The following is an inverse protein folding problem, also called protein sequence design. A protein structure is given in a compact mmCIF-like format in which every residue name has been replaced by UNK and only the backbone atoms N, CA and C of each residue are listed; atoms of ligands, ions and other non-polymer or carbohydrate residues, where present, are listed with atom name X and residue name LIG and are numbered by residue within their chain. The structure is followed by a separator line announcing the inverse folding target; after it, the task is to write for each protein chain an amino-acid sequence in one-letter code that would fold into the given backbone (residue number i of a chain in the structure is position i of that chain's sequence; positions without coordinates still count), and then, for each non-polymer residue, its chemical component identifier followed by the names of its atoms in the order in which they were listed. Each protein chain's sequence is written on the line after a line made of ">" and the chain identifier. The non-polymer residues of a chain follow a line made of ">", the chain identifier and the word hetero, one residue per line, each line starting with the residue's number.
data_IF_805244922861
#
_entry.id   IF_805244922861
#
_cell.length_a   1.000
_cell.length_b   1.000
_cell.length_c   1.000
_cell.angle_alpha   90.00
_cell.angle_beta   90.00
_cell.angle_gamma   90.00
#
_symmetry.space_group_name_H-M   'P 1'
#
loop_
_entity.id
_entity.type
_entity.pdbx_description
1 polymer ?
#
# COMPACT_ATOMS: atom_id res chain seq x y z
N UNK A 1 25.49 11.22 -0.47
CA UNK A 1 24.31 11.41 -0.78
C UNK A 1 23.56 10.76 0.22
N UNK A 2 22.42 11.59 1.18
CA UNK A 2 21.81 10.89 1.92
C UNK A 2 20.66 10.06 1.32
N UNK A 3 20.79 8.29 2.12
CA UNK A 3 20.00 7.78 1.89
C UNK A 3 18.53 7.94 1.85
N UNK A 4 17.69 8.05 1.12
CA UNK A 4 16.52 8.76 1.43
C UNK A 4 15.51 7.43 2.07
N UNK A 5 15.11 7.51 3.15
CA UNK A 5 14.40 6.62 3.55
C UNK A 5 12.79 6.36 3.34
N UNK A 6 12.84 5.78 2.62
CA UNK A 6 11.65 5.33 1.85
C UNK A 6 10.39 5.56 2.60
N UNK A 7 8.80 6.42 2.54
CA UNK A 7 7.91 6.80 3.63
C UNK A 7 6.30 5.79 3.08
N UNK A 8 6.25 4.88 3.66
CA UNK A 8 4.85 4.26 3.15
C UNK A 8 3.78 4.88 4.70
N UNK A 9 2.59 4.30 3.80
CA UNK A 9 1.13 4.45 5.00
C UNK A 9 0.42 3.19 4.81
N UNK A 10 -0.11 2.42 5.45
CA UNK A 10 -0.69 1.54 5.66
C UNK A 10 -2.55 1.69 5.70
N UNK A 11 -2.97 1.89 4.97
CA UNK A 11 -4.37 1.65 4.62
C UNK A 11 -4.96 0.37 5.28
N UNK A 12 -5.65 0.30 5.74
CA UNK A 12 -6.83 -1.03 6.21
C UNK A 12 -7.97 -0.84 7.06
N UNK A 13 -8.58 -1.94 7.02
CA UNK A 13 -9.78 -1.80 8.27
C UNK A 13 -9.89 -2.83 9.11
N UNK A 14 -10.76 -1.71 10.04
CA UNK A 14 -10.86 -2.70 11.87
C UNK A 14 -11.56 -3.78 11.49
N UNK A 15 -10.88 -5.27 11.13
CA UNK A 15 -11.86 -6.28 11.04
C UNK A 15 -11.75 -6.86 11.96
N UNK A 16 -10.50 -7.62 12.76
CA UNK A 16 -10.64 -8.36 13.82
C UNK A 16 -9.40 -7.84 14.52
N UNK A 17 -9.55 -8.20 15.95
CA UNK A 17 -7.85 -8.12 16.83
C UNK A 17 -6.81 -8.69 16.19
N UNK A 18 -7.27 -10.11 15.66
CA UNK A 18 -6.04 -10.67 15.04
C UNK A 18 -5.42 -9.61 13.68
N UNK A 19 -6.41 -9.56 12.69
CA UNK A 19 -6.22 -8.81 11.93
C UNK A 19 -5.37 -7.51 12.11
N UNK A 20 -5.64 -6.93 12.89
CA UNK A 20 -5.45 -5.25 13.54
C UNK A 20 -3.25 -5.84 13.98
N UNK A 21 -3.58 -6.99 14.88
CA UNK A 21 -2.19 -7.46 15.36
C UNK A 21 -0.88 -7.53 13.46
N UNK A 22 -1.99 -8.74 12.76
CA UNK A 22 -1.14 -8.99 12.02
C UNK A 22 -0.51 -7.51 10.81
N UNK A 23 -1.61 -6.79 10.95
CA UNK A 23 -0.67 -5.30 10.44
C UNK A 23 -0.29 -4.51 11.17
N UNK A 24 0.32 -4.35 12.59
CA UNK A 24 0.87 -4.10 13.18
C UNK A 24 2.59 -4.99 13.46
N UNK A 25 2.53 -6.29 12.87
CA UNK A 25 3.13 -7.17 12.72
C UNK A 25 4.22 -6.30 11.26
N UNK A 26 3.12 -6.37 10.23
CA UNK A 26 4.08 -6.04 8.88
C UNK A 26 4.57 -4.31 9.01
N UNK A 27 3.63 -3.48 9.47
CA UNK A 27 4.04 -2.46 9.85
C UNK A 27 5.57 -2.47 10.54
N UNK A 28 6.00 -2.98 11.77
CA UNK A 28 7.34 -3.43 12.52
C UNK A 28 8.29 -4.30 11.62
N UNK A 29 8.07 -5.02 10.43
CA UNK A 29 8.32 -5.44 9.56
C UNK A 29 9.43 -4.77 8.47
N UNK A 30 8.43 -3.91 8.16
CA UNK A 30 8.73 -2.95 7.23
C UNK A 30 9.97 -1.51 7.72
N UNK A 31 9.41 -1.25 9.76
CA UNK A 31 10.26 -0.70 10.19
C UNK A 31 11.54 -1.23 10.57
N UNK A 32 11.65 -2.25 10.77
CA UNK A 32 12.97 -3.28 11.23
C UNK A 32 14.07 -3.15 10.12
N UNK A 33 13.44 -2.75 8.70
CA UNK A 33 14.01 -3.28 7.35
C UNK A 33 14.67 -1.74 6.98
N UNK A 34 14.09 -0.42 7.89
CA UNK A 34 14.69 0.99 7.18
C UNK A 34 13.25 1.44 6.49
N UNK A 35 12.43 1.08 6.09
CA UNK A 35 10.89 1.75 5.60
C UNK A 35 10.66 2.88 6.60
N UNK A 36 10.39 3.68 6.26
CA UNK A 36 9.64 4.77 7.80
C UNK A 36 7.71 4.65 7.07
N UNK A 37 7.32 3.47 8.13
CA UNK A 37 5.86 2.94 7.93
C UNK A 37 5.50 3.37 8.85
N UNK A 38 4.00 4.30 8.65
CA UNK A 38 3.05 4.96 9.31
C UNK A 38 1.75 3.98 9.28
N UNK A 39 1.13 4.08 10.42
CA UNK A 39 0.32 3.31 11.26
C UNK A 39 -0.49 4.20 12.01
N UNK A 40 -1.78 4.22 11.80
CA UNK A 40 -2.88 4.82 12.63
C UNK A 40 -2.62 4.28 14.63
N UNK A 41 -2.30 3.10 14.65
CA UNK A 41 -1.91 2.37 16.19
C UNK A 41 -0.95 2.67 16.55
N UNK A 42 -0.04 3.08 15.78
CA UNK A 42 1.18 3.66 16.86
C UNK A 42 0.96 5.32 17.01
N UNK A 43 -0.47 6.07 16.49
CA UNK A 43 -1.00 7.25 17.51
C UNK A 43 -1.76 7.11 18.11
N UNK A 44 -2.11 8.15 19.19
CA UNK A 44 -2.69 8.00 20.75
C UNK A 44 -3.76 8.29 20.43
N UNK A 45 -3.57 10.01 20.23
CA UNK A 45 -4.79 11.20 19.83
C UNK A 45 -3.88 12.23 18.92
N UNK A 46 -4.10 12.58 17.36
CA UNK A 46 -3.44 13.24 16.49
C UNK A 46 -4.20 14.75 17.26
N UNK A 47 -3.29 15.90 17.57
CA UNK A 47 -4.24 16.83 18.08
C UNK A 47 -4.50 17.69 16.66
N UNK A 48 -4.78 17.48 15.51
CA UNK A 48 -5.06 18.12 14.12
C UNK A 48 -6.40 16.84 14.23
N UNK A 49 -6.72 15.69 14.59
CA UNK A 49 -7.82 14.67 13.96
C UNK A 49 -7.24 13.90 13.47
N UNK A 50 -8.09 12.92 13.89
CA UNK A 50 -7.40 11.32 12.98
C UNK A 50 -8.15 11.57 11.11
N UNK A 51 -8.84 12.56 11.03
CA UNK A 51 -9.51 12.70 9.51
C UNK A 51 -8.35 13.47 8.79
N UNK A 52 -7.76 14.84 9.35
CA UNK A 52 -6.62 15.61 9.17
C UNK A 52 -5.52 14.70 8.77
N UNK A 53 -5.22 13.99 10.36
CA UNK A 53 -4.00 12.83 9.97
C UNK A 53 -3.37 12.07 9.05
N UNK A 54 -4.65 11.29 8.51
CA UNK A 54 -4.68 10.21 7.52
C UNK A 54 -4.61 10.92 5.98
N UNK A 55 -5.20 12.00 5.63
CA UNK A 55 -4.99 13.22 4.70
C UNK A 55 -3.83 13.62 4.71
N UNK A 56 -3.05 13.65 5.67
CA UNK A 56 -1.50 14.15 5.74
C UNK A 56 -0.73 12.63 5.93
N UNK A 57 -1.06 11.79 6.37
CA UNK A 57 -0.27 10.63 6.22
C UNK A 57 -0.19 10.31 4.65
N UNK A 58 -1.40 10.11 3.74
CA UNK A 58 -1.79 10.02 2.54
C UNK A 58 -0.78 11.07 1.78
N UNK A 59 -0.74 12.25 1.76
CA UNK A 59 0.26 12.91 1.26
C UNK A 59 1.62 12.93 1.08
N UNK A 60 1.91 12.98 2.27
CA UNK A 60 3.47 12.55 2.78
C UNK A 60 4.15 11.33 2.32
N UNK A 61 3.35 10.25 2.23
CA UNK A 61 3.70 8.68 2.08
C UNK A 61 4.33 8.78 0.35
N UNK A 62 5.73 8.33 0.20
CA UNK A 62 5.85 7.88 -1.13
C UNK A 62 4.95 6.71 -1.91
N UNK A 63 4.28 5.76 -1.16
CA UNK A 63 3.80 4.52 -1.22
C UNK A 63 2.56 4.76 -0.11
N UNK A 64 1.48 3.94 -0.37
CA UNK A 64 -0.11 3.76 0.49
C UNK A 64 -0.10 2.22 0.14
N UNK A 65 -0.02 1.59 1.29
CA UNK A 65 -0.96 0.06 1.24
C UNK A 65 -2.19 -0.17 1.45
N UNK A 66 -2.23 -1.03 0.49
CA UNK A 66 -3.96 -0.84 0.74
C UNK A 66 -4.28 -2.10 1.06
N UNK A 67 -4.32 -2.94 2.58
CA UNK A 67 -4.55 -3.48 2.81
C UNK A 67 -6.29 -4.24 2.33
N UNK A 68 -6.21 -5.41 1.44
CA UNK A 68 -7.65 -5.53 0.95
C UNK A 68 -8.45 -6.68 1.41
N UNK A 69 -9.43 -6.57 2.26
CA UNK A 69 -10.48 -7.55 2.77
C UNK A 69 -11.39 -7.26 1.89
N UNK A 70 -12.58 -8.31 2.61
CA UNK A 70 -13.86 -8.25 2.00
C UNK A 70 -14.69 -6.51 2.94
N UNK A 71 -14.04 -6.30 3.89
CA UNK A 71 -14.27 -5.29 5.01
C UNK A 71 -14.11 -4.39 4.21
N UNK A 72 -12.91 -3.86 4.00
CA UNK A 72 -12.10 -2.82 3.29
C UNK A 72 -12.32 -3.08 2.35
N UNK A 73 -13.07 -3.73 1.32
CA UNK A 73 -13.71 -3.79 0.20
C UNK A 73 -15.32 -2.86 -0.13
N UNK A 74 -15.92 -3.24 1.03
CA UNK A 74 -17.38 -2.91 1.41
C UNK A 74 -17.56 -1.75 2.20
N UNK A 75 -16.64 -1.16 2.65
CA UNK A 75 -16.73 -0.04 2.74
C UNK A 75 -15.62 1.32 1.93
N UNK A 76 -15.01 1.07 1.00
CA UNK A 76 -14.43 1.52 -0.19
C UNK A 76 -15.63 1.84 -1.21
N UNK A 77 -16.24 0.88 -1.19
CA UNK A 77 -17.84 0.75 -2.04
C UNK A 77 -18.63 1.55 -1.72
N UNK A 78 -18.77 2.35 -0.53
CA UNK A 78 -19.89 2.60 0.10
C UNK A 78 -21.06 1.50 0.37
N UNK A 79 -20.52 0.76 0.59
CA UNK A 79 -21.86 -0.56 0.70
C UNK A 79 -21.93 -0.90 2.34
N UNK A 80 -21.75 0.14 2.97
CA UNK A 80 -21.62 -0.24 4.69
C UNK A 80 -22.97 0.05 5.03
N UNK A 81 -23.55 -0.64 6.13
CA UNK A 81 -25.15 -0.28 6.63
C UNK A 81 -24.81 0.85 7.54
N UNK A 82 -25.24 2.03 7.58
CA UNK A 82 -25.68 3.39 8.28
C UNK A 82 -26.27 2.39 9.39
N UNK A 83 -24.97 2.46 10.41
CA UNK A 83 -25.27 1.99 12.17
C UNK A 83 -24.74 0.85 12.67
N UNK A 84 -24.04 0.37 12.36
CA UNK A 84 -23.27 -0.76 12.92
C UNK A 84 -21.85 -0.33 13.06
N UNK A 85 -21.78 0.76 13.85
CA UNK A 85 -19.90 1.29 14.03
C UNK A 85 -19.90 2.66 14.29
N UNK A 86 -20.16 2.97 15.74
CA UNK A 86 -19.75 4.17 16.54
C UNK A 86 -18.02 4.93 15.80
N UNK A 87 -17.96 5.38 14.72
CA UNK A 87 -16.47 5.82 14.72
C UNK A 87 -15.53 5.42 13.24
N UNK A 88 -16.38 3.82 12.61
CA UNK A 88 -15.63 3.37 11.49
C UNK A 88 -16.12 3.91 10.17
N UNK A 89 -16.89 4.63 9.75
CA UNK A 89 -17.71 5.04 8.69
C UNK A 89 -16.52 6.12 8.03
N UNK A 90 -15.52 6.45 8.45
CA UNK A 90 -14.64 7.73 7.75
C UNK A 90 -14.02 7.33 7.17
N UNK A 91 -12.40 6.95 7.51
CA UNK A 91 -11.71 5.98 7.27
C UNK A 91 -11.69 6.07 5.54
N UNK A 92 -12.80 4.92 5.28
CA UNK A 92 -13.00 4.16 4.15
C UNK A 92 -13.26 5.21 2.95
N UNK A 93 -14.44 6.36 3.80
CA UNK A 93 -14.65 7.12 2.28
C UNK A 93 -13.49 8.19 1.98
N UNK A 94 -12.93 8.40 2.81
CA UNK A 94 -11.52 9.85 2.33
C UNK A 94 -11.04 9.17 2.24
N UNK A 95 -10.33 7.88 2.28
CA UNK A 95 -9.03 7.36 1.01
C UNK A 95 -10.04 7.11 -0.32
N UNK A 96 -11.33 6.69 -0.50
CA UNK A 96 -11.36 6.32 -1.79
C UNK A 96 -11.53 7.82 -2.15
N UNK A 97 -12.41 8.76 -1.83
CA UNK A 97 -11.96 10.22 -2.33
C UNK A 97 -10.79 10.93 -2.58
N UNK A 98 -9.86 10.21 -1.87
CA UNK A 98 -8.62 10.97 -2.19
C UNK A 98 -7.16 9.78 -3.25
N UNK A 99 -8.29 8.98 -3.38
CA UNK A 99 -7.78 8.24 -4.25
C UNK A 99 -8.57 8.55 -6.21
N UNK A 100 -9.69 8.63 -5.97
CA UNK A 100 -10.06 9.04 -6.75
C UNK A 100 -9.83 10.52 -7.43
N UNK A 101 -9.56 11.66 -6.51
CA UNK A 101 -9.14 12.92 -6.43
C UNK A 101 -7.76 12.92 -7.30
N UNK A 102 -7.14 11.88 -6.95
CA UNK A 102 -5.44 11.85 -7.35
C UNK A 102 -5.23 10.73 -8.61
N UNK A 103 -6.11 10.59 -9.76
CA UNK A 103 -6.86 10.39 -10.88
C UNK A 103 -5.47 10.30 -12.03
N UNK A 104 -4.17 11.05 -10.96
CA UNK A 104 -2.89 10.72 -12.34
C UNK A 104 -1.68 9.85 -11.51
N UNK A 105 -1.73 9.67 -10.80
CA UNK A 105 -0.76 9.06 -9.91
C UNK A 105 -0.98 7.56 -8.69
N UNK A 106 -1.75 6.67 -9.93
CA UNK A 106 -2.25 4.84 -9.52
C UNK A 106 -1.19 4.37 -9.14
N UNK A 107 0.02 4.66 -9.62
CA UNK A 107 1.28 4.31 -8.63
C UNK A 107 1.60 4.34 -7.73
N UNK A 108 1.11 5.58 -6.45
CA UNK A 108 1.35 5.66 -5.16
C UNK A 108 1.06 4.42 -4.55
N UNK A 109 -0.32 3.84 -4.94
CA UNK A 109 -1.62 3.09 -4.23
C UNK A 109 -1.48 1.78 -4.16
N UNK A 110 -0.83 0.85 -3.72
CA UNK A 110 0.03 -0.33 -3.84
C UNK A 110 -1.39 -1.56 -3.07
N UNK A 111 -2.18 -2.41 -3.82
CA UNK A 111 -3.34 -3.05 -2.97
C UNK A 111 -2.07 -4.33 -2.52
N UNK A 112 -2.39 -4.50 -1.32
CA UNK A 112 -1.54 -5.83 -0.42
C UNK A 112 -2.83 -6.52 0.19
N UNK A 113 -2.43 -8.24 -0.03
CA UNK A 113 -3.60 -9.18 0.72
C UNK A 113 -2.66 -9.81 1.39
N UNK A 114 -3.52 -10.65 2.20
CA UNK A 114 -3.22 -11.56 3.29
C UNK A 114 -2.96 -12.78 2.32
N UNK A 115 -3.93 -13.13 1.78
CA UNK A 115 -4.40 -14.38 0.74
C UNK A 115 -4.33 -14.30 -0.47
N UNK A 116 -3.97 -15.20 -1.64
CA UNK A 116 -4.85 -15.11 -3.03
C UNK A 116 -6.11 -14.63 -3.02
N UNK A 117 -7.40 -15.53 -1.90
CA UNK A 117 -8.64 -15.47 -1.85
C UNK A 117 -9.20 -13.96 -1.50
N UNK A 118 -8.02 -13.26 -2.01
CA UNK A 118 -8.47 -11.69 -1.06
C UNK A 118 -8.19 -10.96 -2.37
N UNK A 119 -8.06 -11.27 -3.39
CA UNK A 119 -7.64 -10.82 -4.58
C UNK A 119 -9.08 -10.35 -5.14
N UNK A 120 -10.49 -10.79 -4.93
CA UNK A 120 -11.51 -10.55 -5.37
C UNK A 120 -12.10 -9.51 -5.11
N UNK A 121 -11.31 -8.68 -3.37
CA UNK A 121 -11.74 -7.65 -2.80
C UNK A 121 -10.91 -6.37 -2.76
N UNK A 122 -9.74 -6.93 -4.22
CA UNK A 122 -9.16 -5.47 -4.45
C UNK A 122 -10.32 -4.52 -5.34
N UNK A 123 -10.72 -3.23 -5.34
CA UNK A 123 -11.34 -2.07 -5.64
C UNK A 123 -11.42 -1.90 -6.78
N UNK A 124 -12.33 -1.86 -7.75
CA UNK A 124 -11.87 -1.60 -9.34
C UNK A 124 -11.04 -0.63 -9.79
N UNK A 125 -11.35 0.50 -8.56
CA UNK A 125 -10.89 1.93 -9.42
C UNK A 125 -8.80 1.89 -8.86
N UNK A 126 -8.59 1.23 -8.52
CA UNK A 126 -7.30 0.78 -8.12
C UNK A 126 -6.39 -0.03 -9.20
N UNK A 127 -7.42 -0.69 -10.64
CA UNK A 127 -6.88 -0.61 -12.00
C UNK A 127 -5.81 -1.96 -11.85
N UNK A 128 -5.70 -2.66 -12.92
CA UNK A 128 -5.49 -4.16 -13.25
C UNK A 128 -3.63 -4.16 -12.63
N UNK A 129 -2.96 -3.01 -12.11
CA UNK A 129 -1.83 -2.80 -12.18
C UNK A 129 -1.10 -3.54 -11.70
N UNK A 130 -0.53 -3.85 -10.46
CA UNK A 130 0.48 -4.78 -9.41
C UNK A 130 -0.11 -4.44 -7.62
N UNK A 131 -0.39 -5.86 -7.83
CA UNK A 131 -0.79 -6.57 -6.05
C UNK A 131 0.77 -6.95 -5.70
N UNK A 132 0.46 -7.40 -4.38
CA UNK A 132 1.37 -7.95 -3.48
C UNK A 132 0.63 -9.58 -2.46
N UNK A 133 1.29 -10.43 -2.41
CA UNK A 133 0.28 -11.30 -1.47
C UNK A 133 1.29 -11.46 -0.60
N UNK A 134 1.01 -10.91 1.09
CA UNK A 134 1.95 -10.90 2.03
C UNK A 134 1.41 -12.02 2.97
N UNK A 135 1.63 -13.20 2.41
CA UNK A 135 0.69 -14.66 3.30
C UNK A 135 2.27 -14.80 4.34
N UNK A 136 3.15 -14.33 4.40
CA UNK A 136 4.36 -14.03 5.14
C UNK A 136 5.06 -12.51 5.37
N UNK A 137 5.97 -12.66 6.34
CA UNK A 137 6.92 -11.43 6.37
C UNK A 137 8.28 -11.29 6.22
N UNK A 138 8.54 -12.41 5.52
CA UNK A 138 9.73 -12.99 5.29
C UNK A 138 10.40 -12.48 3.86
N UNK A 139 11.51 -12.22 3.55
CA UNK A 139 12.94 -12.42 2.71
C UNK A 139 12.99 -13.61 2.34
N UNK A 140 12.84 -13.27 1.08
CA UNK A 140 13.46 -15.04 0.05
C UNK A 140 12.80 -15.53 -0.99
N UNK A 141 12.24 -14.35 -1.77
CA UNK A 141 11.55 -14.77 -3.35
C UNK A 141 9.81 -14.87 -2.74
N UNK A 142 9.34 -14.23 -1.38
CA UNK A 142 8.14 -13.79 -0.88
C UNK A 142 7.47 -12.92 -1.50
N UNK A 143 5.73 -12.42 -1.45
CA UNK A 143 5.39 -11.52 -1.80
C UNK A 143 5.70 -10.19 -1.33
N UNK A 144 6.41 -10.62 0.08
CA UNK A 144 6.79 -9.62 1.01
C UNK A 144 7.75 -8.70 0.81
N UNK A 145 9.08 -9.56 0.01
CA UNK A 145 9.91 -9.43 -0.83
C UNK A 145 10.54 -8.12 -1.51
N UNK A 146 9.08 -8.83 -2.83
CA UNK A 146 8.55 -7.86 -3.69
C UNK A 146 7.76 -6.86 -3.41
N UNK A 147 7.13 -6.98 -2.60
CA UNK A 147 6.63 -5.74 -1.89
C UNK A 147 7.48 -4.32 -1.68
N UNK A 148 8.55 -5.38 -0.85
CA UNK A 148 9.46 -4.54 -0.28
C UNK A 148 10.27 -3.88 -1.06
N UNK A 149 10.98 -4.55 -1.98
CA UNK A 149 11.58 -4.21 -3.58
C UNK A 149 11.13 -2.88 -4.30
N UNK A 150 9.63 -3.03 -4.17
CA UNK A 150 9.00 -2.22 -4.84
C UNK A 150 8.72 -0.92 -4.13
N UNK A 151 8.42 -0.40 -2.36
CA UNK A 151 8.89 0.73 -2.13
C UNK A 151 9.76 1.47 -2.07
N UNK A 152 11.46 0.16 -1.55
CA UNK A 152 12.23 0.93 -2.11
C UNK A 152 13.14 0.98 -3.07
N UNK A 153 12.21 0.73 -4.17
CA UNK A 153 12.77 1.19 -5.49
C UNK A 153 14.35 0.17 -5.86
N UNK A 154 14.35 -1.26 -5.65
CA UNK A 154 15.14 -2.17 -5.38
C UNK A 154 14.94 -3.40 -6.10
N UNK A 155 14.76 -2.90 -7.42
CA UNK A 155 14.39 -3.91 -8.76
C UNK A 155 15.16 -5.28 -9.11
N UNK A 156 14.47 -6.49 -9.02
CA UNK A 156 14.88 -7.70 -8.68
C UNK A 156 16.32 -7.69 -9.76
N UNK A 157 16.19 -7.79 -11.28
CA UNK A 157 17.27 -7.34 -12.13
C UNK A 157 17.89 -5.77 -12.02
N UNK A 158 18.45 -5.52 -12.36
CA UNK A 158 19.44 -4.28 -13.04
C UNK A 158 19.64 -4.30 -13.95
N UNK A 159 19.13 -2.84 -14.72
CA UNK A 159 18.89 -2.85 -16.17
C UNK A 159 20.63 -2.24 -16.55
N UNK A 160 20.96 -2.79 -17.09
CA UNK A 160 22.72 -3.21 -17.67
C UNK A 160 22.70 -1.84 -18.42
N UNK A 161 23.77 -1.05 -18.63
CA UNK A 161 23.94 0.08 -19.47
C UNK A 161 23.40 -0.03 -20.67
N UNK A 162 22.97 0.98 -21.48
CA UNK A 162 22.92 0.70 -22.91
C UNK A 162 24.53 0.09 -23.90
N UNK A 163 24.54 -0.81 -24.87
CA UNK A 163 25.16 -0.87 -25.43
C UNK A 163 25.26 0.06 -26.78
N UNK A 164 26.43 -0.35 -27.34
CA UNK A 164 26.29 0.78 -28.69
C UNK A 164 25.08 0.14 -29.75
N UNK A 165 24.93 1.05 -30.59
CA UNK A 165 24.00 0.62 -31.35
C UNK A 165 24.96 -0.53 -32.33
N UNK A 166 24.26 -1.17 -32.89
CA UNK A 166 25.00 -2.19 -34.18
C UNK A 166 24.18 -1.64 -35.48
N UNK A 167 24.78 -1.28 -35.92
CA UNK A 167 24.32 -0.84 -37.79
C UNK A 167 24.58 -1.93 -38.19
N UNK A 168 23.77 -2.34 -39.01
CA UNK A 168 23.54 -3.55 -40.33
C UNK A 168 23.64 -3.18 -41.07
N UNK A 169 23.79 -3.74 -42.30
CA UNK A 169 24.28 -3.66 -43.69
C UNK A 169 23.02 -3.58 -44.42
N UNK A 170 23.17 -2.53 -45.41
CA UNK A 170 22.35 -2.13 -46.45
C UNK A 170 22.05 -3.83 -47.03
N UNK A 171 20.55 -4.47 -47.30
CA UNK A 171 20.65 -5.38 -48.42
C UNK A 171 20.72 -4.99 -49.69
N UNK A 172 21.77 -5.58 -50.33
CA UNK A 172 21.89 -5.21 -52.23
C UNK A 172 20.70 -5.28 -52.50
#
# INVERSE_FOLDING_TARGET
>A
MEERIPKIFISYSWDSEEHKDKIREMAQVFRNAGVDCALDQFETSPEEGWAKWMINQVEIADYVLLVCTEIYHRRAMGHEELGKGKGVTWEGAIITNLIYNNNSRNSKFIPVLFSMDDQKYIPIFLGSNTFYVLDTFEFGGTGFERCYRHVTQQPEVEKKALGKKIILPKKK
#
